data_IF_396309513077
#
_entry.id   IF_396309513077
#
_cell.length_a   1.000
_cell.length_b   1.000
_cell.length_c   1.000
_cell.angle_alpha   90.00
_cell.angle_beta   90.00
_cell.angle_gamma   90.00
#
_symmetry.space_group_name_H-M   'P 1'
#
loop_
_entity.id
_entity.type
_entity.pdbx_description
1 polymer ?
#
# COMPACT_ATOMS: atom_id res chain seq x y z
N UNK A 1 6.43 2.90 5.77
CA UNK A 1 6.95 1.21 6.05
C UNK A 1 5.71 0.37 5.73
N UNK A 2 5.73 -0.63 5.60
CA UNK A 2 5.00 -1.59 4.94
C UNK A 2 4.60 -2.61 6.49
N UNK A 3 3.05 -2.73 6.45
CA UNK A 3 2.39 -3.22 7.77
C UNK A 3 3.43 -4.59 8.36
N UNK A 4 3.34 -5.63 7.11
CA UNK A 4 4.08 -6.70 7.44
C UNK A 4 5.78 -6.50 7.54
N UNK A 5 6.44 -5.42 8.16
CA UNK A 5 7.67 -5.28 8.20
C UNK A 5 7.84 -6.09 9.45
N UNK A 6 6.99 -6.22 10.31
CA UNK A 6 6.87 -6.85 12.05
C UNK A 6 6.39 -8.42 11.90
N UNK A 7 6.12 -9.24 10.99
CA UNK A 7 6.67 -10.50 10.62
C UNK A 7 4.59 -10.91 11.50
N UNK A 8 3.86 -10.12 11.50
CA UNK A 8 2.54 -10.23 11.90
C UNK A 8 1.46 -10.44 10.82
N UNK A 9 0.94 -11.38 10.76
CA UNK A 9 -0.64 -11.86 10.03
C UNK A 9 -1.85 -11.21 10.72
N UNK A 10 -1.94 -10.08 10.08
CA UNK A 10 -3.11 -9.22 10.02
C UNK A 10 -4.22 -10.43 10.22
N UNK A 11 -4.63 -11.14 9.32
CA UNK A 11 -5.31 -12.66 9.39
C UNK A 11 -5.64 -13.55 10.54
N UNK A 12 -4.33 -13.86 10.84
CA UNK A 12 -4.44 -14.53 12.87
C UNK A 12 -4.68 -13.52 13.53
N UNK A 13 -4.67 -12.48 13.49
CA UNK A 13 -5.58 -11.77 14.47
C UNK A 13 -7.03 -11.72 14.43
N UNK A 14 -7.56 -12.35 13.15
CA UNK A 14 -8.88 -12.25 12.77
C UNK A 14 -9.91 -13.58 12.68
N UNK A 15 -8.99 -14.33 13.33
CA UNK A 15 -9.64 -15.80 13.05
C UNK A 15 -10.06 -16.48 11.97
N UNK A 16 -9.58 -15.96 11.10
CA UNK A 16 -10.11 -16.52 9.63
C UNK A 16 -9.36 -18.56 9.31
N UNK A 17 -10.44 -19.29 9.07
CA UNK A 17 -10.31 -20.27 8.70
C UNK A 17 -10.63 -20.51 7.00
N UNK A 18 -9.53 -21.23 6.44
CA UNK A 18 -9.79 -20.80 4.84
C UNK A 18 -10.49 -21.85 4.46
N UNK A 19 -11.80 -21.40 3.61
CA UNK A 19 -12.62 -22.50 2.46
C UNK A 19 -11.75 -22.36 1.43
N UNK A 20 -11.39 -23.27 0.64
CA UNK A 20 -10.83 -23.29 -0.58
C UNK A 20 -12.18 -24.09 -1.60
N UNK A 21 -12.33 -22.46 -2.42
CA UNK A 21 -12.85 -23.08 -3.91
C UNK A 21 -11.86 -23.19 -5.22
N UNK A 22 -12.21 -24.19 -5.67
CA UNK A 22 -11.34 -24.52 -6.80
C UNK A 22 -12.31 -23.57 -8.33
N UNK A 23 -12.17 -22.96 -8.74
CA UNK A 23 -12.13 -22.07 -9.98
C UNK A 23 -11.05 -21.61 -10.33
N UNK A 24 -10.77 -21.54 -11.48
CA UNK A 24 -9.47 -21.08 -12.40
C UNK A 24 -9.85 -20.21 -12.47
N UNK A 25 -9.55 -18.55 -11.71
CA UNK A 25 -9.48 -17.64 -12.25
C UNK A 25 -8.16 -17.21 -12.75
N UNK A 26 -7.97 -16.80 -13.95
CA UNK A 26 -6.74 -16.30 -14.63
C UNK A 26 -6.35 -14.82 -14.35
N UNK A 27 -5.83 -14.71 -13.39
CA UNK A 27 -5.74 -13.63 -12.57
C UNK A 27 -4.15 -12.99 -13.86
N UNK A 28 -4.60 -12.25 -13.97
CA UNK A 28 -3.55 -10.90 -15.52
C UNK A 28 -2.77 -10.48 -13.87
N UNK A 29 -1.51 -10.42 -14.43
CA UNK A 29 -0.29 -10.11 -13.55
C UNK A 29 -0.42 -7.80 -13.81
N UNK A 30 -0.32 -7.64 -13.04
CA UNK A 30 -0.19 -6.04 -12.31
C UNK A 30 0.86 -5.32 -13.50
N UNK A 31 0.38 -4.82 -14.18
CA UNK A 31 1.18 -4.09 -14.99
C UNK A 31 0.89 -2.74 -14.40
N UNK A 32 2.04 -2.28 -14.15
CA UNK A 32 1.93 -1.06 -13.09
C UNK A 32 2.45 0.16 -14.05
N UNK A 33 3.26 -0.18 -15.19
CA UNK A 33 3.17 1.03 -16.32
C UNK A 33 1.94 1.79 -16.39
N UNK A 34 0.28 0.98 -16.33
CA UNK A 34 -0.66 1.52 -16.39
C UNK A 34 -1.25 2.17 -14.63
N UNK A 35 -0.90 2.11 -13.77
CA UNK A 35 -1.53 2.59 -12.87
C UNK A 35 -1.57 4.35 -12.96
N UNK A 36 -0.85 4.62 -13.59
CA UNK A 36 -1.01 6.35 -14.46
C UNK A 36 -1.36 6.42 -15.42
N UNK A 37 -2.28 7.72 -16.00
CA UNK A 37 -2.17 8.26 -16.96
C UNK A 37 -1.40 9.75 -16.90
N UNK A 38 -0.90 9.94 -16.21
CA UNK A 38 -0.21 11.21 -15.82
C UNK A 38 1.15 10.99 -15.21
N UNK A 39 1.76 10.03 -14.67
CA UNK A 39 2.95 9.99 -14.35
C UNK A 39 3.43 8.87 -14.88
N UNK A 40 4.93 8.83 -14.99
CA UNK A 40 5.11 7.31 -15.26
C UNK A 40 5.73 6.50 -14.04
N UNK A 41 5.59 5.01 -14.41
CA UNK A 41 5.47 4.40 -13.20
C UNK A 41 6.85 3.24 -13.42
N UNK A 42 7.24 2.86 -12.16
CA UNK A 42 8.60 2.02 -12.49
C UNK A 42 8.48 1.42 -11.01
N UNK A 43 9.12 0.56 -10.93
CA UNK A 43 9.72 -0.30 -9.81
C UNK A 43 10.66 0.04 -9.19
N UNK A 44 11.10 0.22 -8.21
CA UNK A 44 11.87 0.87 -7.37
C UNK A 44 12.96 0.20 -6.64
N UNK A 45 14.21 0.45 -6.63
CA UNK A 45 15.34 -1.04 -6.80
C UNK A 45 16.54 -0.40 -5.35
N UNK A 46 17.41 -1.36 -5.01
CA UNK A 46 18.12 -0.73 -4.01
C UNK A 46 18.84 0.64 -4.47
N UNK A 47 19.23 1.07 -5.63
CA UNK A 47 19.57 2.42 -6.17
C UNK A 47 19.06 3.27 -5.17
N UNK A 48 17.67 3.16 -5.32
CA UNK A 48 16.74 4.18 -5.25
C UNK A 48 16.64 3.96 -3.67
N UNK A 49 17.40 3.62 -3.09
CA UNK A 49 16.77 3.59 -1.51
C UNK A 49 17.33 5.40 -0.68
N UNK A 50 18.15 5.73 -1.22
CA UNK A 50 18.66 6.78 -1.07
C UNK A 50 17.64 8.31 -1.02
N UNK A 51 16.99 8.31 -1.89
CA UNK A 51 16.22 8.92 -2.13
C UNK A 51 14.89 8.84 -1.78
N UNK A 52 14.36 7.55 -1.30
CA UNK A 52 13.21 6.69 -0.77
C UNK A 52 13.26 7.55 0.99
N UNK A 53 14.63 7.08 0.95
CA UNK A 53 15.50 7.63 2.62
C UNK A 53 15.04 9.02 2.74
N UNK A 54 15.01 9.59 2.18
CA UNK A 54 15.01 11.24 2.27
C UNK A 54 13.86 12.04 2.20
N UNK A 55 12.86 11.60 1.21
CA UNK A 55 11.00 11.95 0.99
C UNK A 55 10.40 11.26 2.41
N UNK A 56 10.94 10.17 3.18
CA UNK A 56 10.28 9.50 4.45
C UNK A 56 10.67 10.45 5.39
N UNK A 57 12.06 10.61 5.22
CA UNK A 57 12.59 11.82 7.02
C UNK A 57 11.29 12.90 6.36
N UNK A 58 11.23 13.62 5.26
CA UNK A 58 10.43 14.25 5.44
C UNK A 58 8.76 14.04 5.67
N UNK A 59 8.48 13.14 5.78
CA UNK A 59 6.97 12.87 5.84
C UNK A 59 6.98 12.68 7.97
N UNK A 60 7.62 14.02 8.31
CA UNK A 60 7.51 13.47 9.68
C UNK A 60 6.29 13.13 11.09
N UNK A 61 4.94 13.68 9.99
CA UNK A 61 3.45 13.34 10.29
C UNK A 61 3.50 11.81 10.50
N UNK A 62 4.04 11.27 9.49
CA UNK A 62 3.67 10.00 9.56
C UNK A 62 4.38 9.13 10.58
N UNK A 63 5.71 9.32 10.63
CA UNK A 63 6.58 8.56 12.26
C UNK A 63 6.18 8.90 13.26
N UNK A 64 5.28 9.94 13.65
CA UNK A 64 4.68 10.13 14.88
C UNK A 64 3.58 8.73 15.74
N UNK A 65 2.95 8.30 14.29
CA UNK A 65 2.14 7.01 14.65
C UNK A 65 2.62 5.83 14.19
N UNK A 66 3.99 5.45 13.72
CA UNK A 66 4.43 4.19 13.81
C UNK A 66 5.28 4.22 14.53
N UNK A 67 5.80 2.82 14.66
CA UNK A 67 7.37 2.49 15.35
C UNK A 67 8.41 2.30 14.10
N UNK A 68 7.73 1.88 12.89
CA UNK A 68 8.78 2.06 12.42
C UNK A 68 9.86 3.73 11.49
N UNK A 69 11.03 3.61 11.26
CA UNK A 69 11.79 4.71 11.41
C UNK A 69 12.19 4.62 9.81
N UNK A 70 12.13 5.87 9.00
CA UNK A 70 13.15 6.00 7.46
C UNK A 70 14.19 5.65 7.89
N UNK A 71 15.04 4.78 7.95
CA UNK A 71 16.24 3.75 7.58
C UNK A 71 16.81 3.60 6.43
N UNK A 72 17.79 3.04 5.64
CA UNK A 72 17.94 2.42 4.85
C UNK A 72 17.74 1.13 4.79
N UNK A 73 17.83 0.19 6.19
CA UNK A 73 17.83 -1.16 6.39
C UNK A 73 16.31 -1.13 6.34
N UNK A 74 15.39 -0.57 6.99
CA UNK A 74 13.97 -0.38 6.86
C UNK A 74 13.22 -0.68 5.34
N UNK A 75 13.82 0.54 4.51
CA UNK A 75 13.26 0.57 3.66
C UNK A 75 13.69 -0.49 2.81
N UNK A 76 15.32 -1.30 2.92
CA UNK A 76 15.24 -2.35 2.12
C UNK A 76 14.30 -3.25 2.73
N UNK A 77 13.66 -3.85 3.50
CA UNK A 77 13.15 -4.96 4.18
C UNK A 77 12.00 -4.61 4.28
N UNK A 78 11.07 -3.27 3.69
CA UNK A 78 9.60 -3.56 3.26
C UNK A 78 10.04 -3.45 1.75
N UNK A 79 11.01 -3.55 0.71
CA UNK A 79 10.71 -3.49 -0.49
C UNK A 79 10.62 -5.33 -0.48
N UNK A 80 11.29 -5.70 0.31
CA UNK A 80 11.35 -7.71 0.14
C UNK A 80 10.23 -7.98 0.96
N UNK A 81 9.63 -7.87 2.05
CA UNK A 81 8.71 -8.47 3.14
C UNK A 81 7.55 -8.41 2.54
N UNK A 82 6.81 -9.71 2.28
CA UNK A 82 5.61 -10.36 1.94
C UNK A 82 4.92 -10.83 2.97
N UNK A 83 3.22 -10.68 3.05
CA UNK A 83 2.31 -11.24 4.33
C UNK A 83 2.89 -12.53 3.94
N UNK A 84 2.49 -13.50 4.67
CA UNK A 84 2.40 -14.77 5.01
C UNK A 84 1.57 -15.56 3.78
N UNK A 85 2.12 -16.49 2.90
CA UNK A 85 1.61 -17.34 2.20
C UNK A 85 1.86 -16.22 0.84
N UNK A 86 2.08 -14.95 0.54
CA UNK A 86 1.98 -14.36 -0.68
C UNK A 86 3.69 -14.47 -1.44
N UNK A 87 3.63 -14.98 -2.66
CA UNK A 87 4.66 -15.05 -3.23
C UNK A 87 5.05 -13.31 -3.28
N UNK A 88 6.88 -13.35 -3.57
CA UNK A 88 7.39 -11.45 -4.09
C UNK A 88 7.12 -11.76 -5.39
N UNK A 89 6.73 -11.91 -6.47
CA UNK A 89 6.15 -12.08 -7.32
C UNK A 89 4.74 -11.15 -7.71
N UNK A 90 4.11 -11.30 -6.64
CA UNK A 90 2.40 -10.68 -6.09
C UNK A 90 3.30 -9.50 -5.22
N UNK A 91 3.81 -9.32 -5.09
CA UNK A 91 4.32 -8.01 -4.69
C UNK A 91 4.80 -7.00 -5.85
N UNK A 92 4.11 -5.45 -5.46
CA UNK A 92 4.90 -4.22 -6.27
C UNK A 92 5.28 -3.21 -5.09
N UNK A 93 6.30 -2.69 -5.04
CA UNK A 93 6.91 -1.53 -4.76
C UNK A 93 7.58 -0.86 -5.79
N UNK A 94 6.63 0.38 -6.09
CA UNK A 94 7.31 0.88 -6.92
C UNK A 94 6.75 2.79 -6.58
N UNK A 95 7.25 3.53 -7.87
CA UNK A 95 7.64 4.54 -7.63
C UNK A 95 6.36 5.60 -8.90
N UNK A 96 5.77 6.81 -8.83
CA UNK A 96 5.52 7.56 -9.58
C UNK A 96 6.14 8.76 -9.56
N UNK A 97 6.46 8.94 -11.12
CA UNK A 97 7.54 10.10 -11.72
C UNK A 97 6.91 11.36 -12.31
N UNK A 98 7.59 12.32 -11.95
CA UNK A 98 7.35 13.69 -13.00
C UNK A 98 8.68 13.85 -13.93
N UNK A 99 8.92 12.97 -14.88
CA UNK A 99 9.96 12.97 -15.21
C UNK A 99 11.24 12.42 -14.50
N UNK A 100 11.94 12.87 -14.12
CA UNK A 100 12.66 12.30 -12.93
C UNK A 100 12.35 12.66 -11.29
N UNK A 101 11.66 13.46 -11.08
CA UNK A 101 11.41 13.69 -9.97
C UNK A 101 10.34 12.43 -9.00
N UNK A 102 10.48 11.65 -7.82
CA UNK A 102 9.61 10.93 -7.36
C UNK A 102 8.51 11.59 -6.75
N UNK A 103 7.51 11.34 -7.29
CA UNK A 103 6.16 12.17 -6.70
C UNK A 103 5.30 11.40 -5.39
N UNK A 104 5.22 10.49 -6.36
CA UNK A 104 4.75 9.35 -4.98
C UNK A 104 5.34 7.66 -4.98
N UNK A 105 5.95 7.07 -3.67
CA UNK A 105 5.74 5.69 -3.05
C UNK A 105 4.62 4.47 -3.35
N UNK A 106 4.72 3.55 -3.26
CA UNK A 106 3.73 2.54 -3.34
C UNK A 106 4.12 0.95 -3.34
N UNK A 107 3.62 0.42 -2.13
CA UNK A 107 3.52 -0.84 -2.04
C UNK A 107 2.25 -1.28 -2.12
N UNK A 108 1.77 -2.29 -3.44
CA UNK A 108 1.21 -3.05 -3.82
C UNK A 108 1.25 -4.17 -3.64
N UNK A 109 0.04 -5.20 -3.13
CA UNK A 109 0.37 -6.56 -2.59
C UNK A 109 -0.61 -7.16 -3.45
N UNK A 110 -0.80 -8.17 -4.61
CA UNK A 110 -1.97 -8.98 -5.30
C UNK A 110 -2.39 -10.02 -4.55
N UNK A 111 -3.73 -9.67 -4.45
CA UNK A 111 -4.24 -11.33 -4.36
C UNK A 111 -4.36 -11.22 -2.73
N UNK A 112 -4.48 -10.26 -1.87
CA UNK A 112 -3.93 -10.27 -0.21
C UNK A 112 -5.23 -9.41 0.59
N UNK A 113 -5.76 -9.90 1.55
CA UNK A 113 -6.01 -11.53 1.64
C UNK A 113 -6.82 -12.48 1.28
N UNK A 114 -7.28 -12.10 0.01
CA UNK A 114 -8.01 -12.88 -0.78
C UNK A 114 -7.44 -12.76 -2.67
N UNK A 115 -7.26 -13.64 -2.93
CA UNK A 115 -7.09 -13.24 -4.59
C UNK A 115 -7.90 -11.83 -5.06
N UNK A 116 -9.29 -12.13 -5.11
CA UNK A 116 -10.02 -10.92 -5.89
C UNK A 116 -10.14 -9.61 -4.97
N UNK A 117 -8.96 -9.56 -3.74
CA UNK A 117 -8.57 -8.32 -2.98
C UNK A 117 -6.79 -7.43 -3.35
N UNK A 118 -6.80 -6.16 -4.02
CA UNK A 118 -5.62 -5.74 -3.74
C UNK A 118 -5.42 -5.16 -2.39
N UNK A 119 -4.11 -4.98 -1.70
CA UNK A 119 -4.18 -4.31 -0.75
C UNK A 119 -2.90 -3.26 -1.14
N UNK A 120 -2.57 -1.86 -0.27
CA UNK A 120 -1.47 -1.21 -0.36
C UNK A 120 -1.19 -1.09 1.08
N UNK A 121 0.06 -1.85 0.90
CA UNK A 121 0.80 -1.94 2.44
C UNK A 121 1.51 -0.78 2.57
N UNK A 122 1.85 -0.04 1.62
CA UNK A 122 2.46 1.58 1.64
C UNK A 122 1.97 2.43 0.53
N UNK A 123 1.84 3.98 0.98
CA UNK A 123 1.03 4.74 -0.03
C UNK A 123 2.25 6.22 1.00
N UNK A 124 3.16 6.89 0.23
CA UNK A 124 3.50 8.18 0.50
C UNK A 124 3.86 9.11 -0.74
N UNK A 125 3.38 10.43 -0.29
CA UNK A 125 3.67 11.52 -1.56
C UNK A 125 5.13 11.98 -0.73
N UNK A 126 5.86 12.32 -1.57
CA UNK A 126 6.90 13.70 -1.86
C UNK A 126 6.40 14.83 -1.35
N UNK A 127 6.50 15.32 0.04
CA UNK A 127 6.11 16.36 0.44
C UNK A 127 5.86 18.04 -0.56
N UNK A 128 6.40 18.01 -1.37
CA UNK A 128 6.77 19.17 -2.48
C UNK A 128 5.30 18.49 -3.20
N UNK A 129 4.63 17.75 -3.48
CA UNK A 129 3.40 17.14 -4.17
C UNK A 129 1.66 17.40 -3.56
N UNK A 130 2.43 17.05 -1.82
CA UNK A 130 1.30 17.70 -1.23
C UNK A 130 0.44 18.49 -0.74
N UNK A 131 -0.94 18.34 -0.63
CA UNK A 131 -2.03 19.39 -0.45
C UNK A 131 -2.54 19.72 -1.87
N UNK A 132 -2.27 19.46 -3.35
CA UNK A 132 -2.34 19.85 -4.11
C UNK A 132 -3.33 18.80 -5.29
N UNK A 133 -3.88 17.98 -3.93
CA UNK A 133 -5.21 16.76 -4.85
C UNK A 133 -4.55 15.98 -5.33
N UNK A 134 -3.37 15.52 -6.23
CA UNK A 134 -2.10 14.75 -6.50
C UNK A 134 -2.13 12.92 -5.83
N UNK A 135 -2.33 13.44 -4.67
CA UNK A 135 -2.45 11.52 -4.44
C UNK A 135 -4.17 11.19 -3.89
N UNK A 136 -5.05 12.22 -4.55
CA UNK A 136 -6.20 11.70 -4.57
C UNK A 136 -6.49 11.28 -5.99
N UNK A 137 -5.69 11.96 -7.08
CA UNK A 137 -6.07 11.99 -8.31
C UNK A 137 -4.99 10.39 -8.77
N UNK A 138 -3.55 9.75 -7.82
CA UNK A 138 -3.04 8.69 -8.27
C UNK A 138 -3.99 7.72 -7.57
N UNK A 139 -4.83 7.54 -6.19
CA UNK A 139 -5.39 6.92 -5.33
C UNK A 139 -6.13 6.30 -6.52
N UNK A 140 -7.20 6.88 -7.32
CA UNK A 140 -8.09 7.13 -8.26
C UNK A 140 -7.91 6.38 -9.20
N UNK A 141 -6.84 6.73 -9.80
CA UNK A 141 -6.48 6.16 -11.05
C UNK A 141 -6.13 4.59 -10.97
N UNK A 142 -5.22 4.37 -9.43
CA UNK A 142 -4.86 3.07 -9.57
C UNK A 142 -6.48 2.13 -8.76
N UNK A 143 -7.46 2.58 -8.01
CA UNK A 143 -8.38 1.64 -8.16
C UNK A 143 -9.21 1.87 -9.33
N UNK A 144 -9.73 2.63 -10.06
CA UNK A 144 -9.93 2.82 -11.72
C UNK A 144 -9.00 1.18 -12.34
N UNK A 145 -8.12 1.06 -12.37
CA UNK A 145 -7.07 -0.03 -12.82
C UNK A 145 -7.19 -1.07 -12.00
N UNK A 146 -7.20 -1.04 -10.79
CA UNK A 146 -7.95 -2.65 -9.88
C UNK A 146 -9.23 -3.02 -10.26
N UNK A 147 -9.96 -1.77 -10.58
CA UNK A 147 -11.59 -2.21 -10.84
C UNK A 147 -11.28 -3.35 -12.37
N UNK A 148 -10.62 -2.64 -13.30
CA UNK A 148 -10.81 -3.02 -14.87
C UNK A 148 -9.93 -4.48 -14.94
N UNK A 149 -9.25 -4.24 -13.48
CA UNK A 149 -8.89 -5.86 -13.60
C UNK A 149 -9.32 -7.02 -12.85
N UNK A 150 -10.55 -6.49 -12.48
CA UNK A 150 -11.15 -7.85 -12.01
C UNK A 150 -11.07 -7.65 -10.34
N UNK A 151 -10.64 -6.90 -9.87
CA UNK A 151 -10.12 -6.77 -8.49
C UNK A 151 -11.77 -6.15 -7.96
N UNK A 152 -12.34 -7.05 -6.94
CA UNK A 152 -13.68 -6.56 -6.28
C UNK A 152 -13.61 -5.58 -4.97
N UNK A 153 -12.05 -5.20 -4.71
CA UNK A 153 -11.90 -4.58 -3.44
C UNK A 153 -10.52 -4.04 -3.49
N UNK A 154 -10.38 -3.11 -3.10
CA UNK A 154 -8.72 -2.29 -2.49
C UNK A 154 -8.91 -2.33 -1.17
N UNK A 155 -7.65 -2.78 -0.27
CA UNK A 155 -7.58 -3.15 1.06
C UNK A 155 -6.46 -2.12 1.65
N UNK A 156 -6.09 -1.46 2.71
CA UNK A 156 -5.16 -1.06 3.07
C UNK A 156 -5.21 -1.09 5.24
N UNK A 157 -4.02 -0.77 5.60
CA UNK A 157 -4.14 -0.48 7.18
C UNK A 157 -3.87 0.88 7.48
N UNK A 158 -4.37 1.46 8.85
CA UNK A 158 -4.45 2.95 9.22
C UNK A 158 -3.71 3.01 10.48
N UNK A 159 -2.41 3.51 11.05
CA UNK A 159 -2.06 3.93 12.41
C UNK A 159 -3.25 4.64 13.00
N UNK A 160 -4.21 3.99 13.78
CA UNK A 160 -5.05 4.90 14.86
C UNK A 160 -4.66 5.80 15.60
N UNK A 161 -5.26 6.92 15.40
CA UNK A 161 -4.61 7.67 15.69
C UNK A 161 -4.22 8.66 14.80
N UNK A 162 -3.75 8.51 13.40
CA UNK A 162 -3.11 9.44 12.72
C UNK A 162 -4.54 10.35 11.93
N UNK A 163 -4.15 11.70 12.23
CA UNK A 163 -5.81 12.36 11.73
C UNK A 163 -5.24 12.07 9.91
N UNK A 164 -3.65 12.42 9.88
CA UNK A 164 -3.57 12.61 8.38
C UNK A 164 -3.80 11.70 7.47
N UNK A 165 -3.54 10.19 8.04
CA UNK A 165 -4.33 9.24 7.27
C UNK A 165 -5.11 8.63 7.06
N UNK A 166 -6.12 8.89 8.32
CA UNK A 166 -7.42 8.71 8.28
C UNK A 166 -7.96 9.46 7.46
N UNK A 167 -8.05 10.97 7.14
CA UNK A 167 -8.77 11.91 6.46
C UNK A 167 -8.64 11.76 5.03
N UNK A 168 -7.00 11.52 4.78
CA UNK A 168 -6.93 11.08 3.47
C UNK A 168 -7.51 9.79 2.71
N UNK A 169 -7.22 8.68 3.70
CA UNK A 169 -8.35 7.31 2.79
C UNK A 169 -9.52 7.24 2.93
N UNK A 170 -10.60 8.23 3.61
CA UNK A 170 -11.45 8.14 4.69
C UNK A 170 -12.42 9.13 3.47
N UNK A 171 -11.54 10.24 2.48
CA UNK A 171 -11.79 11.32 1.43
C UNK A 171 -11.81 10.72 0.52
N UNK A 172 -11.16 9.40 0.09
CA UNK A 172 -10.38 8.93 -0.64
C UNK A 172 -11.62 7.40 -1.14
N UNK A 173 -12.54 7.34 -0.64
CA UNK A 173 -13.54 6.33 -0.26
C UNK A 173 -13.22 5.51 0.26
N UNK A 174 -12.48 4.71 1.27
CA UNK A 174 -12.17 3.74 1.88
C UNK A 174 -12.72 3.68 3.51
N UNK A 175 -13.50 2.44 3.91
CA UNK A 175 -14.46 2.63 4.95
C UNK A 175 -13.34 1.85 6.24
N UNK A 176 -13.55 2.20 7.25
CA UNK A 176 -12.78 0.77 8.48
C UNK A 176 -13.59 0.00 8.41
N UNK A 177 -13.19 -1.48 8.77
CA UNK A 177 -14.01 -2.29 8.85
C UNK A 177 -13.76 -3.00 9.80
N UNK A 178 -12.83 -3.10 10.48
CA UNK A 178 -12.55 -3.46 11.81
C UNK A 178 -11.31 -2.92 12.18
N UNK A 179 -10.89 -3.72 13.55
CA UNK A 179 -9.63 -2.90 14.12
C UNK A 179 -8.52 -4.16 14.23
N UNK A 180 -7.34 -4.16 14.00
CA UNK A 180 -6.59 -5.63 14.13
C UNK A 180 -5.29 -4.90 15.08
N UNK A 181 -4.91 -5.00 16.26
CA UNK A 181 -3.74 -5.37 16.94
C UNK A 181 -2.58 -6.18 16.19
N UNK A 182 -1.08 -5.19 15.78
CA UNK A 182 -0.29 -5.37 15.34
C UNK A 182 1.05 -4.86 16.05
N UNK A 183 1.45 -5.86 17.12
CA UNK A 183 2.39 -6.08 17.79
C UNK A 183 2.41 -4.52 18.90
N UNK A 184 1.10 -4.88 19.28
CA UNK A 184 0.97 -3.49 20.68
C UNK A 184 0.28 -2.48 19.86
N UNK A 185 0.60 -2.22 18.73
CA UNK A 185 -0.18 -1.29 17.57
C UNK A 185 -1.50 -1.11 16.85
N UNK A 186 -2.36 -0.54 17.20
CA UNK A 186 -3.94 -0.86 16.76
C UNK A 186 -3.84 0.14 15.17
N UNK A 187 -3.90 -0.83 14.49
CA UNK A 187 -4.55 -0.32 12.64
C UNK A 187 -5.74 -0.52 12.74
N UNK A 188 -6.24 0.47 11.58
CA UNK A 188 -8.06 0.59 11.46
C UNK A 188 -7.74 -0.44 10.02
N UNK A 189 -8.12 -1.32 9.88
CA UNK A 189 -8.13 -2.20 8.10
C UNK A 189 -9.39 -1.52 7.60
N UNK A 190 -8.70 -0.97 6.62
CA UNK A 190 -10.33 -0.32 5.64
C UNK A 190 -10.07 -0.73 4.34
N UNK A 191 -11.40 -0.49 3.65
CA UNK A 191 -11.71 -0.95 2.04
C UNK A 191 -12.06 -0.25 1.51
N UNK A 192 -12.47 -0.13 -0.09
CA UNK A 192 -12.55 0.81 -0.61
C UNK A 192 -13.09 -0.89 -1.71
N UNK A 193 -14.77 -0.39 -1.61
CA UNK A 193 -15.33 -1.40 -3.02
C UNK A 193 -15.11 -1.12 -4.15
N UNK A 194 -14.92 -2.03 -5.83
CA UNK A 194 -15.17 -1.61 -6.42
C UNK A 194 -16.04 -1.77 -7.40
N UNK A 195 -17.09 -2.17 -7.02
CA UNK A 195 -18.45 -2.49 -7.79
C UNK A 195 -18.93 -0.99 -8.13
#
# INVERSE_FOLDING_TARGET
MSIFSSGVDILEAVGFREQFFYGRVVYTMIDISKLSKRYSVRILEESDVEMLVEICKQNTVFYEYTEARPTRENILDDMKVTPPGISMSDKYYFGFFDGQELVAIMDLIDGYPKPEIAYIGFFMMNPTYQGKKIGTAIIGEVVEYMRDTGKTAVRLAIDKGNPQSTHFWTKNGFRVIFEADVNGWTKLVAERQLM
#
